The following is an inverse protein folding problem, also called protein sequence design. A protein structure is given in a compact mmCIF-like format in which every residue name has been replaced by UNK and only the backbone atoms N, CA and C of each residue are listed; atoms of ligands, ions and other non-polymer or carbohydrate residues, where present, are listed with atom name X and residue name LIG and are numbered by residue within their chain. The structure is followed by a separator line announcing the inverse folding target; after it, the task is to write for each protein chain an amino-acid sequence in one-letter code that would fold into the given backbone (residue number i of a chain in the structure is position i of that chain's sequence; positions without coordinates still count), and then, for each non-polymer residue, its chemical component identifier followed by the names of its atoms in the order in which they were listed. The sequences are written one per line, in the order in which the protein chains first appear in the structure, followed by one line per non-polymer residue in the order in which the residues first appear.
data_IF_421263555750
#
_entry.id   IF_421263555750
#
_cell.length_a   1.000
_cell.length_b   1.000
_cell.length_c   1.000
_cell.angle_alpha   90.00
_cell.angle_beta   90.00
_cell.angle_gamma   90.00
#
_symmetry.space_group_name_H-M   'P 1'
#
loop_
_entity.id
_entity.type
_entity.pdbx_description
1 polymer ?
#
# COMPACT_ATOMS: atom_id res chain seq x y z
N UNK A 1 10.91 17.82 -22.93
CA UNK A 1 11.82 17.32 -23.17
C UNK A 1 12.20 16.78 -21.67
N UNK A 2 12.88 17.51 -20.97
CA UNK A 2 13.53 16.92 -19.61
C UNK A 2 13.06 16.16 -18.67
N UNK A 3 11.64 16.21 -18.40
CA UNK A 3 11.04 14.99 -17.81
C UNK A 3 10.88 13.87 -18.35
N UNK A 4 11.11 13.50 -19.75
CA UNK A 4 10.82 12.23 -20.13
C UNK A 4 12.81 11.61 -20.03
N UNK A 5 13.43 12.58 -20.43
CA UNK A 5 15.09 11.72 -20.00
C UNK A 5 15.10 11.59 -18.52
N UNK A 6 13.95 11.68 -17.73
CA UNK A 6 14.50 11.11 -16.17
C UNK A 6 13.97 9.24 -16.42
N UNK A 7 14.52 8.69 -16.02
CA UNK A 7 13.90 7.02 -16.38
C UNK A 7 12.97 6.89 -15.90
N UNK A 8 12.43 7.74 -14.23
CA UNK A 8 11.43 7.42 -13.28
C UNK A 8 9.97 7.87 -14.09
N UNK A 9 9.94 9.03 -15.01
CA UNK A 9 8.99 8.83 -16.22
C UNK A 9 9.08 9.21 -17.42
N UNK A 10 9.98 7.92 -17.86
CA UNK A 10 9.76 7.94 -18.97
C UNK A 10 8.58 7.52 -20.05
N UNK A 11 8.01 6.49 -18.25
CA UNK A 11 6.13 6.04 -18.89
C UNK A 11 5.21 6.56 -17.85
N UNK A 12 5.56 7.36 -17.35
CA UNK A 12 4.52 8.09 -16.49
C UNK A 12 3.61 9.00 -17.65
N UNK A 13 2.48 8.59 -17.07
CA UNK A 13 1.78 9.52 -17.81
C UNK A 13 1.16 10.60 -16.83
N UNK A 14 1.57 11.84 -18.34
CA UNK A 14 1.34 13.51 -17.46
C UNK A 14 0.07 14.01 -17.95
N UNK A 15 -0.16 14.52 -17.43
CA UNK A 15 -1.24 15.86 -17.56
C UNK A 15 -0.80 17.32 -17.40
N UNK A 16 -1.16 17.67 -18.55
CA UNK A 16 -0.73 19.16 -19.04
C UNK A 16 -1.68 20.39 -18.53
N UNK A 17 -1.54 21.41 -18.08
CA UNK A 17 -2.50 22.44 -17.73
C UNK A 17 -2.29 23.60 -18.74
N UNK A 18 -2.60 23.72 -19.65
CA UNK A 18 -2.08 25.16 -20.77
C UNK A 18 -2.64 26.16 -20.01
N UNK A 19 -1.76 27.31 -20.01
CA UNK A 19 -2.20 28.44 -20.28
C UNK A 19 -2.39 29.23 -21.37
N UNK A 20 -3.37 30.06 -21.56
CA UNK A 20 -4.12 31.01 -22.83
C UNK A 20 -2.74 30.88 -23.74
N UNK A 21 -1.47 31.11 -23.51
CA UNK A 21 -0.66 31.52 -24.83
C UNK A 21 -0.47 30.51 -25.22
N UNK A 22 -0.33 29.05 -24.27
CA UNK A 22 0.70 27.75 -24.74
C UNK A 22 0.04 26.89 -24.81
N UNK A 23 -1.00 27.00 -25.50
CA UNK A 23 -2.37 25.53 -25.71
C UNK A 23 -1.73 25.49 -27.08
N UNK A 24 -1.45 25.89 -28.14
CA UNK A 24 -0.84 25.22 -29.29
C UNK A 24 0.43 24.97 -29.02
N UNK A 25 1.47 24.65 -28.41
CA UNK A 25 2.25 24.20 -28.19
C UNK A 25 2.26 22.69 -27.31
N UNK A 26 1.47 23.08 -26.27
CA UNK A 26 0.69 21.74 -25.73
C UNK A 26 0.02 21.04 -26.49
N UNK A 27 -0.49 20.94 -27.12
CA UNK A 27 -1.39 20.64 -28.54
C UNK A 27 0.11 19.41 -29.41
N UNK A 28 0.68 20.33 -29.60
CA UNK A 28 1.18 19.72 -30.32
C UNK A 28 2.66 18.84 -29.81
N UNK A 29 2.67 19.07 -28.64
CA UNK A 29 3.40 17.54 -27.45
C UNK A 29 2.28 16.68 -27.16
N UNK A 30 1.24 16.70 -27.02
CA UNK A 30 -0.36 15.93 -26.78
C UNK A 30 0.16 14.95 -27.92
N UNK A 31 0.31 15.80 -29.16
CA UNK A 31 -0.04 14.91 -30.31
C UNK A 31 0.83 14.14 -31.12
N UNK A 32 2.52 14.30 -30.39
CA UNK A 32 3.45 13.87 -30.76
C UNK A 32 3.97 12.73 -29.51
N UNK A 33 3.36 12.30 -27.76
CA UNK A 33 3.12 11.86 -27.23
C UNK A 33 2.06 11.35 -26.29
N UNK A 34 1.17 9.81 -26.86
CA UNK A 34 0.29 9.87 -26.43
C UNK A 34 -0.42 9.68 -24.74
N UNK A 35 0.77 9.14 -24.24
CA UNK A 35 0.86 9.53 -22.95
C UNK A 35 1.07 11.20 -21.94
N UNK A 36 1.09 11.82 -22.84
CA UNK A 36 0.14 13.33 -22.56
C UNK A 36 -0.82 13.54 -22.63
N UNK A 37 -1.85 13.76 -21.74
CA UNK A 37 -3.47 14.87 -22.35
C UNK A 37 -3.45 16.64 -21.84
N UNK A 38 -4.12 17.08 -22.75
CA UNK A 38 -3.98 18.64 -22.33
C UNK A 38 -5.56 18.73 -21.09
N UNK A 39 -5.17 19.68 -20.38
CA UNK A 39 -6.46 20.09 -19.30
C UNK A 39 -6.81 21.79 -19.95
N UNK A 40 -7.67 22.09 -19.80
CA UNK A 40 -7.99 23.57 -20.25
C UNK A 40 -7.28 24.31 -18.54
N UNK A 41 -7.12 25.71 -19.42
CA UNK A 41 -6.69 26.42 -17.65
C UNK A 41 -8.04 25.87 -16.09
N UNK A 42 -8.55 26.56 -16.52
CA UNK A 42 -10.09 26.00 -15.28
C UNK A 42 -10.79 24.75 -15.67
N UNK A 43 -10.01 23.53 -15.72
CA UNK A 43 -10.79 21.83 -15.77
C UNK A 43 -12.07 21.95 -14.55
N UNK A 44 -12.91 21.44 -15.59
CA UNK A 44 -14.07 20.55 -14.61
C UNK A 44 -13.60 19.18 -14.02
N UNK A 45 -14.51 18.78 -13.26
CA UNK A 45 -14.04 17.65 -13.06
C UNK A 45 -14.39 16.68 -14.04
N UNK A 46 -15.15 16.76 -14.79
CA UNK A 46 -15.37 15.90 -16.32
C UNK A 46 -14.26 16.25 -17.36
N UNK A 47 -13.53 16.96 -17.21
CA UNK A 47 -12.30 17.39 -18.08
C UNK A 47 -10.88 16.72 -17.86
N UNK A 48 -11.03 16.59 -16.35
CA UNK A 48 -10.13 15.87 -15.56
C UNK A 48 -10.32 14.29 -15.43
N UNK A 49 -10.99 13.71 -15.10
CA UNK A 49 -12.13 12.48 -15.63
C UNK A 49 -11.53 11.90 -17.03
N UNK A 50 -11.95 12.77 -18.02
CA UNK A 50 -11.13 12.52 -19.42
C UNK A 50 -9.76 12.83 -19.57
N UNK A 51 -9.44 12.83 -19.10
CA UNK A 51 -7.77 13.18 -19.19
C UNK A 51 -7.11 11.87 -19.04
N UNK A 52 -7.39 12.07 -17.09
CA UNK A 52 -6.87 10.52 -17.25
C UNK A 52 -7.12 9.89 -17.81
N UNK A 53 -8.26 8.92 -18.04
CA UNK A 53 -9.07 8.11 -18.75
C UNK A 53 -7.90 8.09 -20.29
N UNK A 54 -7.52 9.39 -21.34
CA UNK A 54 -6.78 9.34 -22.14
C UNK A 54 -5.62 8.63 -22.16
N UNK A 55 -5.05 9.00 -21.05
CA UNK A 55 -3.38 8.71 -20.42
C UNK A 55 -3.66 7.62 -19.89
N UNK A 56 -4.18 6.84 -19.21
CA UNK A 56 -4.36 5.41 -18.80
C UNK A 56 -4.78 4.08 -20.13
N UNK A 57 -5.32 4.69 -20.93
CA UNK A 57 -5.62 4.01 -21.99
C UNK A 57 -4.13 3.64 -22.89
N UNK A 58 -3.86 5.35 -23.08
CA UNK A 58 -2.50 5.70 -24.07
C UNK A 58 -1.11 4.30 -23.06
N UNK A 59 -1.05 4.43 -22.00
CA UNK A 59 0.21 3.85 -21.02
C UNK A 59 -0.65 2.06 -20.80
N UNK A 60 -1.57 1.88 -21.79
CA UNK A 60 -1.69 0.17 -21.68
C UNK A 60 -2.44 -0.03 -19.93
N UNK A 61 -2.94 0.88 -19.42
CA UNK A 61 -3.02 0.79 -18.02
C UNK A 61 -3.99 -0.87 -17.81
N UNK A 62 -2.75 -2.25 -17.75
CA UNK A 62 -2.70 -3.28 -17.42
C UNK A 62 -3.99 -3.46 -16.11
N UNK A 63 -5.17 -4.31 -16.19
CA UNK A 63 -6.21 -3.74 -15.04
C UNK A 63 -4.94 -4.63 -14.14
N UNK A 64 -4.57 -4.18 -13.29
CA UNK A 64 -4.02 -5.16 -11.73
C UNK A 64 -4.57 -6.37 -11.67
N UNK A 65 -4.41 -7.75 -12.07
CA UNK A 65 -5.01 -8.62 -11.89
C UNK A 65 -5.48 -9.01 -10.17
N UNK A 66 -5.89 -9.66 -9.76
CA UNK A 66 -5.71 -10.46 -8.43
C UNK A 66 -4.45 -10.54 -7.96
N UNK A 67 -3.78 -11.85 -9.45
CA UNK A 67 -2.78 -12.34 -9.12
C UNK A 67 -1.86 -11.40 -8.78
N UNK A 68 -1.68 -10.31 -9.36
CA UNK A 68 -0.56 -9.26 -10.21
C UNK A 68 -0.58 -8.55 -8.88
N UNK A 69 -1.61 -7.82 -8.38
CA UNK A 69 -2.48 -7.47 -7.42
C UNK A 69 -1.67 -8.12 -5.86
N UNK A 70 -1.71 -9.55 -5.83
CA UNK A 70 -0.99 -10.59 -5.03
C UNK A 70 0.60 -10.35 -4.38
N UNK A 71 0.83 -10.17 -5.65
CA UNK A 71 2.45 -10.33 -6.22
C UNK A 71 3.38 -8.76 -5.55
N UNK A 72 2.47 -7.77 -5.58
CA UNK A 72 3.13 -6.20 -5.51
C UNK A 72 2.80 -6.30 -4.41
N UNK A 73 1.98 -7.01 -3.61
CA UNK A 73 1.58 -6.72 -2.39
C UNK A 73 2.87 -7.29 -1.54
N UNK A 74 3.02 -8.52 -1.81
CA UNK A 74 4.61 -9.43 -0.93
C UNK A 74 5.50 -8.54 -1.26
N UNK A 75 5.66 -8.59 -2.60
CA UNK A 75 7.15 -7.14 -2.74
C UNK A 75 6.73 -6.08 -1.63
N UNK A 76 5.70 -5.23 -1.91
CA UNK A 76 5.96 -4.34 -0.91
C UNK A 76 5.71 -4.46 0.55
N UNK A 77 5.41 -5.55 1.06
CA UNK A 77 5.13 -5.70 2.32
C UNK A 77 6.90 -6.31 2.90
N UNK A 78 7.48 -7.12 1.89
CA UNK A 78 8.97 -7.45 1.99
C UNK A 78 9.73 -6.06 2.08
N UNK A 79 9.45 -5.14 1.35
CA UNK A 79 10.33 -3.87 1.69
C UNK A 79 10.15 -3.25 2.65
N UNK A 80 8.74 -3.16 3.13
CA UNK A 80 8.49 -2.74 4.62
C UNK A 80 9.08 -3.75 5.42
N UNK A 81 8.88 -4.91 5.77
CA UNK A 81 10.15 -5.66 6.28
C UNK A 81 11.12 -5.49 7.08
N UNK A 82 11.94 -5.55 5.86
CA UNK A 82 13.39 -5.06 5.77
C UNK A 82 13.57 -3.44 5.98
N UNK A 83 12.86 -1.88 6.02
CA UNK A 83 12.64 -1.36 6.76
C UNK A 83 12.90 -1.66 8.26
N UNK A 84 11.21 -2.19 8.75
CA UNK A 84 11.11 -2.16 10.21
C UNK A 84 12.38 -3.04 10.58
N UNK A 85 12.97 -3.96 10.38
CA UNK A 85 14.21 -4.47 10.63
C UNK A 85 15.58 -3.92 10.71
N UNK A 86 15.85 -2.47 9.87
CA UNK A 86 16.49 -2.15 9.77
C UNK A 86 16.67 -0.44 10.84
N UNK A 87 15.09 -0.62 11.40
CA UNK A 87 15.06 0.86 11.93
C UNK A 87 15.52 2.02 10.95
N UNK A 88 15.41 1.89 9.80
CA UNK A 88 15.20 2.92 8.99
C UNK A 88 14.78 4.43 9.13
N UNK A 89 15.27 5.63 9.44
CA UNK A 89 14.86 6.50 10.10
C UNK A 89 14.65 7.50 9.17
N UNK A 90 14.69 7.03 7.94
CA UNK A 90 14.47 8.09 6.49
C UNK A 90 12.73 7.77 6.37
N UNK A 91 12.54 6.58 7.23
CA UNK A 91 11.57 6.45 6.35
C UNK A 91 9.82 5.79 7.72
N UNK A 92 8.93 6.57 8.01
CA UNK A 92 7.88 6.23 8.60
C UNK A 92 6.94 4.93 8.10
N UNK A 93 7.38 4.22 8.47
CA UNK A 93 6.89 2.58 8.38
C UNK A 93 5.29 2.64 8.85
N UNK A 94 4.61 3.81 10.71
CA UNK A 94 3.57 3.72 10.75
C UNK A 94 2.64 4.23 9.91
N UNK A 95 3.02 5.07 8.45
CA UNK A 95 2.07 5.72 7.84
C UNK A 95 1.62 4.71 6.54
N UNK A 96 2.39 3.32 6.71
CA UNK A 96 1.73 2.27 5.84
C UNK A 96 0.61 0.97 6.57
N UNK A 97 0.39 1.75 8.12
CA UNK A 97 -0.29 1.17 9.22
C UNK A 97 -1.67 0.44 8.33
N UNK A 98 -2.75 1.71 7.85
CA UNK A 98 -4.06 1.32 7.10
C UNK A 98 -3.75 0.25 5.87
N UNK A 99 -2.71 0.29 4.73
CA UNK A 99 -2.69 -0.51 3.83
C UNK A 99 -2.45 -2.34 4.33
N UNK A 100 -1.25 -1.86 5.47
CA UNK A 100 -0.88 -3.05 6.04
C UNK A 100 -2.22 -3.80 7.00
N UNK A 101 -3.33 -3.26 7.55
CA UNK A 101 -4.27 -3.69 8.16
C UNK A 101 -5.45 -4.14 7.38
N UNK A 102 -5.66 -3.34 5.61
CA UNK A 102 -6.40 -4.15 4.99
C UNK A 102 -5.63 -5.34 3.78
N UNK A 103 -4.73 -5.81 3.70
CA UNK A 103 -3.53 -6.49 3.45
C UNK A 103 -3.81 -7.72 4.23
N UNK A 104 -3.84 -7.70 5.90
CA UNK A 104 -4.00 -8.82 6.23
C UNK A 104 -5.27 -9.54 6.59
N UNK A 105 -6.04 -8.74 5.92
CA UNK A 105 -7.41 -9.42 6.13
C UNK A 105 -7.80 -10.43 4.59
N UNK A 106 -6.67 -10.64 3.96
CA UNK A 106 -6.39 -11.40 2.46
C UNK A 106 -6.64 -12.97 3.15
N UNK A 107 -7.13 -13.45 2.07
CA UNK A 107 -7.36 -15.37 2.13
C UNK A 107 -5.39 -16.06 1.97
N UNK A 108 -5.23 -15.09 1.11
CA UNK A 108 -3.42 -15.95 1.02
C UNK A 108 -2.88 -15.80 2.68
N UNK A 109 -2.45 -17.06 3.09
CA UNK A 109 -1.62 -17.20 4.41
C UNK A 109 -0.80 -16.52 4.15
N UNK A 110 0.27 -16.84 3.49
CA UNK A 110 1.64 -16.36 3.52
C UNK A 110 1.97 -14.75 3.56
N UNK A 111 0.85 -14.24 2.69
CA UNK A 111 1.09 -12.84 2.51
C UNK A 111 0.55 -12.20 4.24
N UNK A 112 -0.47 -12.75 4.91
CA UNK A 112 -1.32 -12.54 5.90
C UNK A 112 -0.26 -12.91 6.73
N UNK A 113 0.48 -13.79 7.24
CA UNK A 113 2.27 -13.99 7.93
C UNK A 113 3.06 -12.46 7.94
N UNK A 114 3.25 -12.39 6.31
CA UNK A 114 4.31 -11.43 5.87
C UNK A 114 3.60 -9.98 6.86
N UNK A 115 3.02 -10.03 6.56
CA UNK A 115 1.75 -8.45 6.91
C UNK A 115 2.04 -8.51 8.60
N UNK A 116 1.72 -9.72 9.13
CA UNK A 116 1.75 -9.38 10.64
C UNK A 116 3.11 -9.45 11.56
N UNK A 117 4.03 -9.82 10.35
CA UNK A 117 5.32 -9.96 11.06
C UNK A 117 5.74 -8.06 10.78
N UNK A 118 5.61 -7.14 9.83
CA UNK A 118 5.67 -6.45 9.77
C UNK A 118 4.72 -5.55 11.00
N UNK A 119 3.32 -5.62 10.57
CA UNK A 119 2.89 -4.92 11.95
C UNK A 119 3.09 -5.51 13.84
N UNK A 120 4.14 -6.13 13.79
CA UNK A 120 4.65 -6.59 14.96
C UNK A 120 5.66 -5.53 15.50
N UNK A 121 6.27 -4.76 14.69
CA UNK A 121 7.36 -3.86 14.02
C UNK A 121 6.17 -2.46 14.60
N UNK A 122 5.38 -2.18 14.39
CA UNK A 122 4.50 -1.15 15.07
C UNK A 122 4.42 -0.78 16.37
N UNK A 123 4.39 0.43 16.92
CA UNK A 123 4.08 0.49 17.99
C UNK A 123 2.44 0.92 18.63
N UNK A 124 1.64 0.61 17.46
CA UNK A 124 0.12 0.23 17.33
C UNK A 124 -0.57 -0.64 17.95
N UNK A 125 -1.65 -0.02 18.92
CA UNK A 125 -2.89 -0.76 19.53
C UNK A 125 -3.61 -1.49 18.66
N UNK A 126 -3.88 -1.02 17.53
CA UNK A 126 -5.00 -1.25 16.30
C UNK A 126 -3.63 -2.40 15.89
N UNK A 127 -3.07 -2.89 15.26
CA UNK A 127 -1.94 -3.59 14.75
C UNK A 127 -2.09 -5.10 15.74
N UNK A 128 -1.58 -4.58 17.10
CA UNK A 128 -1.91 -5.64 17.99
C UNK A 128 -2.89 -6.15 18.21
N UNK A 129 -4.05 -5.66 18.13
CA UNK A 129 -5.70 -5.76 18.59
C UNK A 129 -6.05 -6.70 16.94
N UNK A 130 -5.65 -6.43 15.78
CA UNK A 130 -5.87 -7.24 14.67
C UNK A 130 -4.98 -8.54 14.49
N UNK A 131 -3.83 -8.57 15.30
CA UNK A 131 -2.91 -9.78 14.93
C UNK A 131 -3.80 -10.88 16.56
N UNK A 132 -4.39 -10.29 17.18
CA UNK A 132 -4.69 -10.56 18.53
C UNK A 132 -5.94 -11.40 18.47
N UNK A 133 -6.95 -10.64 17.41
CA UNK A 133 -8.34 -11.47 16.64
C UNK A 133 -8.19 -12.35 15.93
N UNK A 134 -7.12 -12.64 14.65
CA UNK A 134 -6.53 -13.78 14.51
C UNK A 134 -6.14 -14.98 15.07
N UNK A 135 -5.29 -14.27 16.41
CA UNK A 135 -4.84 -15.52 17.10
C UNK A 135 -5.98 -16.53 18.27
N UNK A 136 -6.67 -15.83 18.49
CA UNK A 136 -7.89 -16.05 19.26
C UNK A 136 -8.63 -16.48 18.51
N UNK A 137 -8.99 -16.53 17.20
CA UNK A 137 -10.03 -17.26 16.30
C UNK A 137 -10.65 -19.02 16.28
N UNK A 138 -11.14 -19.17 17.70
CA UNK A 138 -10.68 -20.43 17.50
C UNK A 138 -11.43 -21.40 16.04
N UNK A 139 -11.83 -20.76 15.04
CA UNK A 139 -12.17 -21.45 14.05
C UNK A 139 -10.98 -21.77 13.08
N UNK A 140 -10.15 -20.72 12.94
CA UNK A 140 -8.91 -20.55 12.15
C UNK A 140 -7.56 -21.98 12.36
N UNK A 141 -6.87 -21.93 11.21
CA UNK A 141 -6.16 -23.27 11.33
C UNK A 141 -5.03 -22.76 12.46
N UNK A 142 -5.08 -23.92 13.06
CA UNK A 142 -4.22 -24.18 14.43
C UNK A 142 -2.95 -23.27 13.96
N UNK A 143 -2.19 -23.62 12.97
CA UNK A 143 -0.88 -23.27 12.46
C UNK A 143 -0.97 -21.92 12.24
N UNK A 144 -1.69 -21.44 11.69
CA UNK A 144 -1.92 -20.09 11.72
C UNK A 144 -1.68 -19.31 13.26
N UNK A 145 -2.95 -19.33 14.07
CA UNK A 145 -3.24 -18.78 14.99
C UNK A 145 -1.83 -19.12 15.78
N UNK A 146 -1.21 -20.27 16.19
CA UNK A 146 0.44 -20.32 16.98
C UNK A 146 1.65 -19.28 16.41
N UNK A 147 1.47 -19.06 14.94
CA UNK A 147 2.22 -18.08 14.24
C UNK A 147 1.41 -16.53 14.28
N UNK A 148 0.57 -16.45 14.73
CA UNK A 148 -0.19 -15.20 15.16
C UNK A 148 -0.34 -14.88 17.03
N UNK A 149 0.35 -15.57 17.85
CA UNK A 149 0.09 -15.54 19.02
C UNK A 149 1.80 -15.65 19.25
N UNK A 150 2.59 -15.95 18.41
CA UNK A 150 4.36 -15.55 18.18
C UNK A 150 4.21 -13.97 18.18
N UNK A 151 3.61 -13.52 16.47
CA UNK A 151 3.85 -12.64 16.11
C UNK A 151 3.39 -11.48 17.17
N UNK A 152 2.20 -11.52 17.77
CA UNK A 152 1.67 -10.75 19.39
C UNK A 152 2.87 -10.15 20.75
N UNK A 153 3.24 -11.87 20.62
CA UNK A 153 4.41 -11.71 21.45
C UNK A 153 5.79 -10.85 21.15
N UNK A 154 6.16 -10.92 19.74
CA UNK A 154 7.06 -10.45 19.57
C UNK A 154 6.79 -8.73 19.62
N UNK A 155 5.59 -8.40 18.87
CA UNK A 155 4.77 -7.23 18.80
C UNK A 155 5.04 -6.21 20.57
N UNK A 156 4.23 -7.52 21.34
CA UNK A 156 4.29 -7.09 23.19
C UNK A 156 5.81 -6.58 23.60
N UNK A 157 6.59 -7.50 22.99
CA UNK A 157 8.17 -7.40 23.23
C UNK A 157 8.86 -6.14 23.11
N UNK A 158 8.60 -5.71 21.82
CA UNK A 158 9.28 -4.52 21.15
C UNK A 158 8.87 -3.32 21.89
N UNK A 159 7.21 -3.15 21.90
CA UNK A 159 6.67 -1.79 22.28
C UNK A 159 5.75 -1.94 23.52
N UNK A 160 5.73 -2.65 23.93
CA UNK A 160 4.78 -3.28 25.24
C UNK A 160 3.25 -3.58 24.99
N UNK A 161 2.88 -4.15 25.98
CA UNK A 161 1.30 -4.75 25.75
C UNK A 161 0.58 -3.08 25.24
N UNK A 162 -0.03 -3.06 24.48
CA UNK A 162 -1.17 -1.83 23.74
C UNK A 162 -2.57 -3.20 23.62
N UNK A 163 -2.70 -3.69 23.88
CA UNK A 163 -4.00 -4.69 23.80
C UNK A 163 -4.85 -4.24 25.40
N UNK A 164 -6.23 -4.34 24.91
CA UNK A 164 -7.17 -3.78 26.08
C UNK A 164 -6.69 -4.58 27.25
N UNK A 165 -7.73 -4.96 28.41
CA UNK A 165 -7.79 -6.01 29.73
C UNK A 165 -8.31 -7.00 29.26
N UNK A 166 -9.95 -6.77 28.38
CA UNK A 166 -10.05 -7.78 28.03
C UNK A 166 -9.81 -8.74 27.03
N UNK A 167 -9.39 -8.26 25.46
CA UNK A 167 -8.45 -8.62 24.57
C UNK A 167 -6.86 -9.37 25.62
N UNK A 168 -6.05 -8.75 26.33
CA UNK A 168 -5.14 -9.46 27.20
C UNK A 168 -5.03 -10.52 27.57
N UNK A 169 -6.37 -10.60 28.20
CA UNK A 169 -6.87 -11.84 29.55
C UNK A 169 -7.48 -13.24 28.70
N UNK A 170 -7.86 -12.94 27.55
CA UNK A 170 -8.48 -13.95 26.51
C UNK A 170 -7.35 -14.35 25.74
N UNK A 171 -6.08 -13.45 25.27
CA UNK A 171 -4.60 -14.55 24.81
C UNK A 171 -4.02 -14.92 25.85
N UNK A 172 -4.07 -14.57 27.23
CA UNK A 172 -3.00 -15.15 28.34
C UNK A 172 -3.68 -16.41 28.50
N UNK A 173 -5.21 -16.88 28.10
CA UNK A 173 -5.86 -17.72 28.78
C UNK A 173 -5.89 -18.72 27.56
N UNK A 174 -5.91 -18.75 26.32
CA UNK A 174 -5.75 -19.36 25.04
C UNK A 174 -4.02 -19.61 24.49
N UNK A 175 -3.46 -18.82 25.49
CA UNK A 175 -2.19 -19.32 24.61
C UNK A 175 -1.26 -20.57 25.59
#
# INVERSE_FOLDING_TARGET
GALRGEFRFASTPVVLIAKTGDAGEVRELVKADSRLAELPQNPTPSDVGRAIATVSKAVGATTITPEVGRELAREATEVLRLLALTSNPLFDIAAAEPALLSAFETEDIDLRLAVAEVLSYLGSGKAQAAIGTVALNAKGAEGLRVKMFTALAEAAKRRGNLLDAGTLKSVVTTA
#
